data_IF_044488486041
#
_entry.id   IF_044488486041
#
_cell.length_a   1.000
_cell.length_b   1.000
_cell.length_c   1.000
_cell.angle_alpha   90.00
_cell.angle_beta   90.00
_cell.angle_gamma   90.00
#
_symmetry.space_group_name_H-M   'P 1'
#
loop_
_entity.id
_entity.type
_entity.pdbx_description
1 polymer ?
#
# COMPACT_ATOMS: atom_id res chain seq x y z
N UNK A 1 -22.96 17.93 9.57
CA UNK A 1 -23.15 18.89 8.31
C UNK A 1 -23.35 17.88 7.29
N UNK A 2 -23.97 18.51 5.90
CA UNK A 2 -24.72 17.12 4.88
C UNK A 2 -23.27 16.23 4.24
N UNK A 3 -21.84 17.07 3.92
CA UNK A 3 -20.61 16.15 3.19
C UNK A 3 -20.64 15.58 4.46
N UNK A 4 -20.17 16.06 5.40
CA UNK A 4 -19.82 15.30 6.59
C UNK A 4 -20.33 14.35 7.00
N UNK A 5 -21.66 14.26 6.87
CA UNK A 5 -22.90 12.72 7.44
C UNK A 5 -22.80 11.85 6.01
N UNK A 6 -22.79 12.47 4.69
CA UNK A 6 -22.79 11.30 3.51
C UNK A 6 -20.97 10.61 3.97
N UNK A 7 -20.03 11.35 4.24
CA UNK A 7 -18.33 10.91 4.68
C UNK A 7 -19.01 9.77 5.47
N UNK A 8 -19.76 9.51 6.73
CA UNK A 8 -19.69 9.05 7.57
C UNK A 8 -20.53 7.81 7.06
N UNK A 9 -21.71 8.32 6.62
CA UNK A 9 -22.99 6.92 5.92
C UNK A 9 -21.95 6.13 5.17
N UNK A 10 -20.73 6.62 4.66
CA UNK A 10 -19.84 4.97 3.73
C UNK A 10 -18.98 4.81 4.49
N UNK A 11 -18.24 5.41 5.30
CA UNK A 11 -17.60 4.66 6.49
C UNK A 11 -18.15 3.51 6.85
N UNK A 12 -19.53 3.72 7.63
CA UNK A 12 -20.28 2.60 8.29
C UNK A 12 -20.63 1.59 7.36
N UNK A 13 -21.18 2.13 6.44
CA UNK A 13 -21.73 1.12 4.81
C UNK A 13 -20.93 0.25 4.79
N UNK A 14 -19.21 0.77 4.19
CA UNK A 14 -18.26 -0.03 3.93
C UNK A 14 -18.14 -1.21 4.83
N UNK A 15 -18.35 -1.02 6.65
CA UNK A 15 -17.43 -1.75 7.40
C UNK A 15 -18.62 -3.23 7.64
N UNK A 16 -20.11 -2.62 7.06
CA UNK A 16 -21.09 -3.39 6.84
C UNK A 16 -20.55 -4.48 5.78
N UNK A 17 -20.88 -3.94 4.81
CA UNK A 17 -20.75 -4.45 3.30
C UNK A 17 -19.22 -5.41 3.22
N UNK A 18 -18.34 -5.62 3.62
CA UNK A 18 -17.24 -5.92 4.06
C UNK A 18 -17.51 -7.03 5.13
N UNK A 19 -18.49 -7.05 5.87
CA UNK A 19 -18.52 -8.33 7.24
C UNK A 19 -19.67 -9.02 6.57
N UNK A 20 -20.21 -8.55 5.83
CA UNK A 20 -21.71 -9.10 5.85
C UNK A 20 -22.15 -9.94 4.11
N UNK A 21 -21.30 -8.94 3.48
CA UNK A 21 -21.28 -8.96 1.84
C UNK A 21 -22.78 -9.27 1.06
N UNK A 22 -23.53 -10.10 0.27
CA UNK A 22 -24.14 -10.13 -0.51
C UNK A 22 -24.72 -11.22 -1.01
N UNK A 23 -25.58 -12.27 -0.43
CA UNK A 23 -26.19 -13.04 -1.18
C UNK A 23 -26.49 -13.48 -2.72
N UNK A 24 -26.06 -14.87 -3.11
CA UNK A 24 -27.03 -14.69 -4.58
C UNK A 24 -28.82 -14.59 -4.61
N UNK A 25 -29.08 -15.41 -3.72
CA UNK A 25 -30.38 -15.14 -3.06
C UNK A 25 -30.86 -13.53 -3.22
N UNK A 26 -30.23 -12.77 -2.13
CA UNK A 26 -31.00 -11.51 -2.31
C UNK A 26 -30.53 -10.45 -3.60
N UNK A 27 -29.31 -10.92 -4.42
CA UNK A 27 -29.17 -10.52 -5.41
C UNK A 27 -30.39 -10.67 -6.73
N UNK A 28 -30.41 -11.97 -6.54
CA UNK A 28 -31.92 -12.44 -7.44
C UNK A 28 -33.49 -12.15 -6.86
N UNK A 29 -33.08 -11.72 -5.58
CA UNK A 29 -34.62 -10.49 -5.14
C UNK A 29 -34.28 -9.21 -5.83
N UNK A 30 -33.51 -8.80 -6.24
CA UNK A 30 -33.31 -7.65 -6.61
C UNK A 30 -33.89 -7.24 -8.39
N UNK A 31 -34.12 -8.71 -8.98
CA UNK A 31 -34.29 -8.77 -10.45
C UNK A 31 -33.18 -8.33 -11.26
N UNK A 32 -32.32 -8.88 -10.42
CA UNK A 32 -31.02 -9.58 -11.25
C UNK A 32 -31.11 -10.26 -12.13
N UNK A 33 -30.77 -10.29 -13.57
CA UNK A 33 -31.05 -11.63 -14.58
C UNK A 33 -29.82 -12.38 -14.12
N UNK A 34 -30.34 -14.38 -14.05
CA UNK A 34 -29.30 -15.02 -13.93
C UNK A 34 -27.93 -15.03 -13.97
N UNK A 35 -27.62 -14.95 -15.21
CA UNK A 35 -26.26 -14.82 -15.99
C UNK A 35 -25.59 -13.36 -15.21
N UNK A 36 -25.84 -12.50 -14.38
CA UNK A 36 -25.40 -11.45 -13.95
C UNK A 36 -25.09 -11.66 -12.29
N UNK A 37 -25.88 -12.78 -11.04
CA UNK A 37 -25.93 -13.03 -10.17
C UNK A 37 -24.48 -13.24 -9.83
N UNK A 38 -23.93 -13.96 -10.26
CA UNK A 38 -22.24 -14.42 -9.69
C UNK A 38 -21.50 -13.19 -9.79
N UNK A 39 -21.66 -12.29 -10.44
CA UNK A 39 -20.93 -10.79 -10.72
C UNK A 39 -21.45 -9.68 -9.44
N UNK A 40 -22.64 -10.11 -9.17
CA UNK A 40 -23.02 -9.20 -7.97
C UNK A 40 -22.92 -9.66 -6.62
N UNK A 41 -23.09 -10.88 -6.55
CA UNK A 41 -22.56 -11.40 -5.31
C UNK A 41 -21.35 -10.83 -4.40
N UNK A 42 -21.47 -10.65 -2.97
CA UNK A 42 -20.14 -10.63 -2.03
C UNK A 42 -20.43 -11.65 -1.19
N UNK A 43 -19.20 -11.75 -1.02
CA UNK A 43 -18.93 -13.39 -0.11
C UNK A 43 -18.82 -12.92 1.52
N UNK A 44 -18.57 -11.36 1.93
CA UNK A 44 -18.53 -10.55 2.64
C UNK A 44 -17.59 -11.65 3.70
N UNK A 45 -17.23 -11.85 5.17
CA UNK A 45 -16.70 -11.81 6.10
C UNK A 45 -14.77 -11.75 5.62
N UNK A 46 -15.26 -10.04 5.41
CA UNK A 46 -13.47 -9.61 5.07
C UNK A 46 -13.71 -8.38 6.79
N UNK A 47 -12.74 -9.07 7.63
CA UNK A 47 -12.47 -7.79 8.92
C UNK A 47 -12.24 -6.93 8.78
N UNK A 48 -12.42 -5.95 9.39
CA UNK A 48 -12.52 -4.39 9.67
C UNK A 48 -12.31 -3.68 10.82
N UNK A 49 -11.28 -2.45 11.55
CA UNK A 49 -10.94 -2.48 12.50
C UNK A 49 -11.90 -0.50 12.57
N UNK A 50 -12.42 -0.02 13.22
CA UNK A 50 -13.44 1.50 13.30
C UNK A 50 -12.93 2.35 13.79
N UNK A 51 -11.83 3.17 13.85
CA UNK A 51 -11.48 3.92 15.02
C UNK A 51 -12.58 5.55 14.55
N UNK A 52 -13.08 5.65 15.41
CA UNK A 52 -13.99 6.89 15.08
C UNK A 52 -13.16 7.99 16.55
N UNK A 53 -13.34 9.35 15.89
CA UNK A 53 -12.72 10.31 17.50
C UNK A 53 -13.61 11.19 17.04
N UNK A 54 -13.79 11.91 17.97
CA UNK A 54 -14.91 13.62 17.81
C UNK A 54 -14.67 14.23 16.99
N UNK A 55 -12.90 14.58 16.88
CA UNK A 55 -12.61 15.61 15.76
C UNK A 55 -10.99 15.15 15.96
N UNK A 56 -10.38 15.97 14.88
CA UNK A 56 -9.19 15.69 14.36
C UNK A 56 -8.47 16.95 14.73
N UNK A 57 -8.09 16.84 16.00
CA UNK A 57 -7.48 17.54 16.82
C UNK A 57 -5.61 17.41 16.65
N UNK A 58 -4.77 18.21 17.01
CA UNK A 58 -3.39 18.23 17.16
C UNK A 58 -3.42 16.78 18.07
N UNK A 59 -3.41 16.87 19.35
CA UNK A 59 -3.48 16.20 20.42
C UNK A 59 -4.35 14.88 19.76
N UNK A 60 -5.34 14.73 19.11
CA UNK A 60 -5.82 12.84 18.65
C UNK A 60 -5.18 12.69 17.46
N UNK A 61 -4.51 13.57 16.76
CA UNK A 61 -3.66 12.99 14.99
C UNK A 61 -2.23 12.49 16.50
N UNK A 62 -1.80 13.47 17.55
CA UNK A 62 -0.37 12.19 17.92
C UNK A 62 -1.27 11.44 18.07
N UNK A 63 -2.40 11.19 19.01
CA UNK A 63 -2.61 9.86 19.91
C UNK A 63 -2.87 8.56 18.93
N UNK A 64 -3.32 9.02 17.38
CA UNK A 64 -3.19 7.96 16.64
C UNK A 64 -2.13 7.28 15.53
N UNK A 65 -1.03 8.44 15.43
CA UNK A 65 0.33 8.20 15.48
C UNK A 65 1.22 7.20 16.22
N UNK A 66 1.26 7.72 17.31
CA UNK A 66 1.24 6.71 18.98
C UNK A 66 0.91 5.42 18.68
N UNK A 67 -0.68 5.27 18.20
CA UNK A 67 -0.87 4.25 18.15
C UNK A 67 -0.72 3.39 17.40
N UNK A 68 -0.24 3.59 16.36
CA UNK A 68 0.28 2.89 15.30
C UNK A 68 1.78 2.77 15.44
N UNK A 69 2.30 3.57 15.97
CA UNK A 69 4.12 3.23 17.00
C UNK A 69 4.51 2.13 17.81
N UNK A 70 3.14 1.99 18.18
CA UNK A 70 3.05 0.99 19.69
C UNK A 70 2.34 -0.52 19.22
N UNK A 71 1.41 -0.23 18.10
CA UNK A 71 1.01 -1.59 17.23
C UNK A 71 2.37 -2.10 16.39
N UNK A 72 2.87 -1.46 15.79
CA UNK A 72 4.28 -1.94 15.02
C UNK A 72 5.37 -2.18 15.98
N UNK A 73 5.85 -1.70 16.92
CA UNK A 73 6.66 -2.10 18.18
C UNK A 73 6.07 -3.31 18.81
N UNK A 74 4.69 -3.39 19.44
CA UNK A 74 4.09 -4.90 19.58
C UNK A 74 4.23 -5.82 18.83
N UNK A 75 4.18 -5.53 17.55
CA UNK A 75 4.94 -6.75 16.33
C UNK A 75 6.08 -7.48 16.83
N UNK A 76 6.60 -6.63 16.18
CA UNK A 76 8.39 -6.57 16.19
C UNK A 76 8.91 -7.25 17.41
N UNK A 77 7.90 -6.98 18.96
CA UNK A 77 8.57 -7.72 19.86
C UNK A 77 8.13 -8.99 20.09
N UNK A 78 6.78 -9.22 19.73
CA UNK A 78 6.01 -10.74 19.64
C UNK A 78 7.44 -11.57 18.83
N UNK A 79 7.41 -10.91 17.06
CA UNK A 79 8.32 -11.66 16.30
C UNK A 79 9.94 -11.48 16.98
N UNK A 80 10.28 -10.98 17.87
CA UNK A 80 11.38 -11.03 17.81
C UNK A 80 12.73 -10.28 17.02
N UNK A 81 11.59 -9.31 16.34
CA UNK A 81 12.62 -8.61 15.05
C UNK A 81 13.09 -7.11 15.89
N UNK A 82 14.13 -6.61 15.87
CA UNK A 82 14.82 -5.04 15.61
C UNK A 82 13.80 -4.53 15.01
N UNK A 83 13.06 -3.42 15.21
CA UNK A 83 11.73 -2.37 14.75
C UNK A 83 12.40 -1.15 14.33
N UNK A 84 13.49 -1.15 15.24
CA UNK A 84 14.30 0.05 14.90
C UNK A 84 15.86 0.42 13.92
N UNK A 85 15.84 -1.04 13.40
CA UNK A 85 17.24 -1.10 12.35
C UNK A 85 16.24 -0.68 10.95
N UNK A 86 17.34 -0.36 9.76
CA UNK A 86 16.81 -0.50 8.85
C UNK A 86 17.55 -0.85 7.27
N UNK A 87 18.60 -2.08 7.79
CA UNK A 87 19.96 -2.52 7.21
C UNK A 87 19.49 -2.49 5.96
N UNK A 88 18.58 -3.28 5.52
CA UNK A 88 18.17 -3.50 4.08
C UNK A 88 18.50 -2.01 2.53
N UNK A 89 18.45 -0.77 3.24
CA UNK A 89 18.39 0.19 2.68
C UNK A 89 20.20 0.57 1.99
N UNK A 90 20.94 -0.35 2.52
CA UNK A 90 22.26 0.33 2.46
C UNK A 90 22.77 -0.23 1.06
N UNK A 91 22.58 -1.53 1.01
CA UNK A 91 23.70 -2.16 -0.42
C UNK A 91 22.81 -1.51 -1.90
N UNK A 92 21.53 -0.62 -2.02
CA UNK A 92 21.11 -0.07 -3.34
C UNK A 92 21.48 1.37 -3.30
N UNK A 93 21.87 1.82 -1.85
CA UNK A 93 22.78 3.25 -1.80
C UNK A 93 24.21 3.27 -2.04
N UNK A 94 24.98 2.20 -2.02
CA UNK A 94 25.73 1.51 -2.70
C UNK A 94 26.36 1.21 -4.02
N UNK A 95 25.55 0.71 -4.27
CA UNK A 95 25.26 0.30 -5.83
C UNK A 95 24.81 1.57 -6.71
N UNK A 96 23.68 2.20 -5.92
CA UNK A 96 23.87 3.78 -7.03
C UNK A 96 24.48 4.87 -7.31
N UNK A 97 25.59 4.57 -5.93
CA UNK A 97 26.72 5.63 -5.79
C UNK A 97 27.69 4.80 -6.81
N UNK A 98 27.97 3.61 -7.35
CA UNK A 98 29.26 3.01 -7.74
C UNK A 98 28.39 3.04 -9.11
N UNK A 99 26.85 2.99 -9.82
CA UNK A 99 26.44 3.11 -11.27
C UNK A 99 26.19 5.14 -11.55
N UNK A 100 26.31 5.78 -10.94
CA UNK A 100 25.97 7.61 -11.20
C UNK A 100 27.00 7.70 -12.10
N UNK A 101 28.68 7.36 -11.34
CA UNK A 101 29.62 7.80 -12.39
C UNK A 101 29.39 7.15 -14.04
N UNK A 102 28.99 5.47 -14.36
CA UNK A 102 29.03 5.04 -14.65
C UNK A 102 27.87 5.20 -15.89
N UNK A 103 26.87 6.91 -15.43
CA UNK A 103 25.77 6.87 -16.76
C UNK A 103 26.44 8.36 -17.39
N UNK A 104 27.98 8.51 -16.94
CA UNK A 104 28.12 9.52 -18.19
C UNK A 104 28.65 8.96 -19.43
N UNK A 105 28.47 9.66 -20.62
CA UNK A 105 29.02 9.75 -21.93
C UNK A 105 30.16 9.00 -22.40
N UNK A 106 31.20 9.53 -21.39
CA UNK A 106 32.83 9.33 -21.28
C UNK A 106 33.07 8.03 -20.60
N UNK A 107 31.90 7.53 -19.70
CA UNK A 107 32.68 6.66 -18.72
C UNK A 107 32.82 5.11 -19.51
N UNK A 108 33.56 4.47 -18.42
CA UNK A 108 34.57 3.27 -19.40
C UNK A 108 32.93 2.07 -19.45
N UNK A 109 33.26 1.19 -20.26
CA UNK A 109 32.13 -0.08 -20.65
C UNK A 109 31.91 -0.14 -18.52
N UNK A 110 30.16 -0.15 -18.75
CA UNK A 110 29.70 -0.87 -17.25
C UNK A 110 29.98 -2.45 -16.84
N UNK A 111 30.64 -2.56 -15.60
CA UNK A 111 31.30 -3.85 -15.39
C UNK A 111 30.21 -5.12 -14.18
N UNK A 112 28.97 -4.61 -14.72
CA UNK A 112 28.06 -5.67 -13.87
C UNK A 112 27.42 -6.65 -14.50
N UNK A 113 26.27 -7.48 -14.14
CA UNK A 113 25.91 -8.46 -14.79
C UNK A 113 24.99 -7.95 -16.29
N UNK A 114 24.59 -9.03 -17.14
CA UNK A 114 24.42 -8.52 -18.52
C UNK A 114 23.08 -7.51 -18.65
N UNK A 115 22.21 -7.74 -17.41
CA UNK A 115 20.79 -6.79 -17.58
C UNK A 115 21.32 -5.67 -17.03
N UNK A 116 21.97 -5.02 -15.90
CA UNK A 116 22.31 -3.71 -15.70
C UNK A 116 22.88 -3.29 -16.63
N UNK A 117 23.96 -3.79 -17.20
CA UNK A 117 25.10 -3.18 -18.44
C UNK A 117 23.96 -2.95 -19.56
N UNK A 118 23.19 -3.95 -19.93
CA UNK A 118 22.23 -3.57 -21.03
C UNK A 118 21.19 -2.13 -20.75
N UNK A 119 20.97 -1.88 -19.42
CA UNK A 119 20.28 -0.57 -19.26
C UNK A 119 21.19 0.85 -19.21
N UNK A 120 21.90 0.66 -18.76
CA UNK A 120 23.22 1.59 -18.58
C UNK A 120 23.58 2.04 -20.00
N UNK A 121 24.09 1.22 -20.90
CA UNK A 121 23.98 1.40 -22.60
C UNK A 121 22.71 1.91 -23.49
N UNK A 122 21.88 1.47 -22.92
CA UNK A 122 20.53 1.47 -23.56
C UNK A 122 20.19 3.32 -23.58
N UNK A 123 20.80 3.73 -21.54
CA UNK A 123 20.46 4.90 -20.99
C UNK A 123 21.27 6.35 -21.52
N UNK A 124 22.80 5.85 -21.85
CA UNK A 124 23.47 6.38 -22.11
C UNK A 124 22.98 7.03 -23.87
N UNK A 125 22.68 6.10 -24.46
CA UNK A 125 23.00 6.06 -26.02
C UNK A 125 20.75 7.11 -26.33
N UNK A 126 20.13 7.09 -25.07
CA UNK A 126 19.12 7.95 -25.21
C UNK A 126 18.49 9.17 -24.62
N UNK A 127 19.90 9.89 -23.66
CA UNK A 127 21.23 10.86 -23.16
C UNK A 127 21.27 11.72 -24.28
N UNK A 128 21.56 11.15 -25.86
CA UNK A 128 22.38 11.68 -26.73
C UNK A 128 23.48 11.33 -26.78
N UNK A 129 24.11 10.19 -25.73
CA UNK A 129 25.54 9.74 -26.08
C UNK A 129 26.28 8.73 -26.53
#
# INVERSE_FOLDING_TARGET
GVHHDLLMANVFAQGEALAFGKTAEEVKAEGSPDWLVPHRCFEGNRPSNTLLLDKLTPANLGKLVALYEHSVFTQGAIWQIDSFDQWGVELGKVLAQRIIPELAADAPAPAHDSSTNALIRRYRKLKGQ
#
